data_IF_868484173917
#
_entry.id   IF_868484173917
#
_cell.length_a   1.000
_cell.length_b   1.000
_cell.length_c   1.000
_cell.angle_alpha   90.00
_cell.angle_beta   90.00
_cell.angle_gamma   90.00
#
_symmetry.space_group_name_H-M   'P 1'
#
loop_
_entity.id
_entity.type
_entity.pdbx_description
1 polymer ?
#
# COMPACT_ATOMS: atom_id res chain seq x y z
N UNK A 1 43.28 -24.36 28.19
CA UNK A 1 43.29 -24.19 27.10
C UNK A 1 41.79 -24.80 26.32
N UNK A 2 40.89 -25.71 26.95
CA UNK A 2 40.08 -26.34 26.24
C UNK A 2 38.92 -25.22 26.80
N UNK A 3 38.84 -24.53 27.82
CA UNK A 3 38.08 -23.58 27.72
C UNK A 3 37.70 -22.09 26.84
N UNK A 4 39.02 -21.83 26.70
CA UNK A 4 39.10 -20.88 25.57
C UNK A 4 38.67 -21.17 24.31
N UNK A 5 39.07 -22.47 23.76
CA UNK A 5 38.72 -22.96 22.75
C UNK A 5 36.83 -22.89 22.34
N UNK A 6 36.06 -23.31 23.77
CA UNK A 6 34.73 -23.09 23.21
C UNK A 6 33.82 -21.82 23.69
N UNK A 7 34.75 -20.86 24.34
CA UNK A 7 34.49 -19.42 23.94
C UNK A 7 34.44 -19.52 22.59
N UNK A 8 35.41 -19.56 21.64
CA UNK A 8 35.83 -19.01 20.06
C UNK A 8 34.24 -19.71 19.81
N UNK A 9 34.04 -21.00 19.82
CA UNK A 9 33.16 -21.14 19.00
C UNK A 9 31.75 -21.04 19.18
N UNK A 10 31.38 -20.85 20.60
CA UNK A 10 30.11 -19.79 21.02
C UNK A 10 29.89 -18.73 20.61
N UNK A 11 31.13 -17.58 20.29
CA UNK A 11 31.53 -16.48 19.76
C UNK A 11 30.94 -16.62 17.90
N UNK A 12 31.53 -17.66 17.89
CA UNK A 12 31.63 -18.12 15.96
C UNK A 12 29.89 -18.28 15.92
N UNK A 13 29.52 -18.99 16.39
CA UNK A 13 27.94 -19.66 16.52
C UNK A 13 27.19 -18.34 16.36
N UNK A 14 27.32 -17.61 18.03
CA UNK A 14 26.43 -16.38 17.58
C UNK A 14 27.08 -15.25 16.51
N UNK A 15 27.96 -15.19 15.77
CA UNK A 15 28.26 -14.17 14.56
C UNK A 15 27.72 -15.18 13.57
N UNK A 16 27.40 -15.88 13.30
CA UNK A 16 26.71 -16.88 12.31
C UNK A 16 25.11 -17.04 12.69
N UNK A 17 24.64 -16.61 13.62
CA UNK A 17 23.55 -16.46 14.08
C UNK A 17 23.05 -15.21 13.71
N UNK A 18 24.09 -13.97 14.00
CA UNK A 18 23.75 -12.74 14.00
C UNK A 18 23.57 -12.37 12.23
N UNK A 19 24.30 -13.12 11.75
CA UNK A 19 24.82 -13.34 10.25
C UNK A 19 23.61 -13.47 9.33
N UNK A 20 22.82 -14.66 9.81
CA UNK A 20 21.48 -15.36 9.22
C UNK A 20 20.59 -14.64 9.64
N UNK A 21 20.36 -13.61 10.24
CA UNK A 21 19.54 -12.71 10.86
C UNK A 21 19.45 -11.18 10.27
N UNK A 22 21.07 -10.92 9.76
CA UNK A 22 21.21 -9.92 8.96
C UNK A 22 20.97 -9.70 7.74
N UNK A 23 20.22 -10.21 6.84
CA UNK A 23 19.95 -10.26 5.79
C UNK A 23 18.47 -9.97 5.62
N UNK A 24 17.76 -9.11 5.95
CA UNK A 24 16.82 -8.26 5.14
C UNK A 24 17.01 -8.18 4.07
N UNK A 25 17.97 -8.96 2.96
CA UNK A 25 18.10 -7.99 1.53
C UNK A 25 16.79 -7.22 1.25
N UNK A 26 17.28 -5.92 0.78
CA UNK A 26 16.09 -4.80 0.77
C UNK A 26 15.81 -5.32 -0.74
N UNK A 27 14.86 -6.75 -0.47
CA UNK A 27 14.77 -7.29 -2.08
C UNK A 27 13.39 -6.66 -2.59
N UNK A 28 12.82 -5.64 -2.28
CA UNK A 28 11.88 -4.94 -3.60
C UNK A 28 12.24 -3.45 -3.80
N UNK A 29 11.95 -2.93 -5.23
CA UNK A 29 11.93 -1.68 -5.54
C UNK A 29 10.65 -0.84 -4.50
N UNK A 30 10.16 -1.84 -4.12
CA UNK A 30 8.31 -1.10 -3.07
C UNK A 30 9.56 -0.69 -1.61
N UNK A 31 10.42 -1.39 -1.19
CA UNK A 31 11.04 -0.83 0.24
C UNK A 31 11.47 0.22 0.41
N UNK A 32 12.45 0.02 -0.92
CA UNK A 32 13.36 1.32 -1.56
C UNK A 32 11.94 2.80 -1.88
N UNK A 33 11.25 2.42 -1.92
CA UNK A 33 10.00 3.52 -2.24
C UNK A 33 9.77 3.86 -1.10
N UNK A 34 9.13 3.21 0.26
CA UNK A 34 8.60 3.19 1.19
C UNK A 34 9.79 3.85 2.06
N UNK A 35 10.87 3.62 2.19
CA UNK A 35 11.83 4.44 2.65
C UNK A 35 12.13 5.90 2.67
N UNK A 36 12.25 6.14 1.58
CA UNK A 36 12.55 7.11 0.53
C UNK A 36 11.36 7.99 0.98
N UNK A 37 9.82 7.71 0.86
CA UNK A 37 8.82 8.59 1.53
C UNK A 37 8.55 8.80 2.50
N UNK A 38 9.03 7.74 3.63
CA UNK A 38 9.03 7.83 4.76
C UNK A 38 10.48 9.00 5.28
N UNK A 39 11.30 9.00 4.78
CA UNK A 39 12.17 10.28 5.04
C UNK A 39 11.97 11.55 4.52
N UNK A 40 11.16 11.58 3.42
CA UNK A 40 10.66 13.16 2.69
C UNK A 40 9.60 13.52 3.01
N UNK A 41 8.88 12.60 4.32
CA UNK A 41 7.88 12.87 5.12
C UNK A 41 8.15 13.78 6.30
N UNK A 42 9.26 13.15 7.03
CA UNK A 42 9.95 13.46 8.06
C UNK A 42 10.69 14.69 7.97
N UNK A 43 11.25 14.80 7.02
CA UNK A 43 11.96 16.29 6.80
C UNK A 43 11.07 17.11 6.48
N UNK A 44 10.01 17.30 5.54
CA UNK A 44 8.55 17.75 5.95
C UNK A 44 7.99 18.33 6.82
N UNK A 45 7.95 17.51 8.03
CA UNK A 45 7.20 17.51 9.25
C UNK A 45 8.05 18.05 9.69
N UNK A 46 9.51 17.95 9.55
CA UNK A 46 10.56 18.80 11.00
C UNK A 46 10.91 20.21 10.92
N UNK A 47 10.57 20.34 9.36
CA UNK A 47 10.73 21.63 8.80
C UNK A 47 9.72 22.36 9.22
N UNK A 48 8.89 21.85 9.07
CA UNK A 48 7.01 22.71 9.72
C UNK A 48 7.81 22.93 10.78
N UNK A 49 7.75 21.99 11.84
CA UNK A 49 7.76 22.30 13.07
C UNK A 49 8.90 23.20 13.67
N UNK A 50 10.24 22.99 12.72
CA UNK A 50 11.11 24.20 13.47
C UNK A 50 11.07 25.40 12.63
N UNK A 51 10.26 26.21 11.45
CA UNK A 51 10.53 27.20 11.15
C UNK A 51 8.76 27.09 10.26
N UNK A 52 7.99 27.60 10.87
CA UNK A 52 6.51 26.83 10.36
C UNK A 52 6.16 28.64 9.48
N UNK A 53 6.35 28.29 8.01
CA UNK A 53 5.67 29.64 7.14
C UNK A 53 4.45 29.02 6.92
N UNK A 54 3.40 30.38 6.12
CA UNK A 54 2.76 29.91 5.26
C UNK A 54 2.34 29.05 4.63
N UNK A 55 3.83 28.92 3.73
CA UNK A 55 4.00 28.12 2.86
C UNK A 55 4.13 26.77 3.05
N UNK A 56 5.04 26.67 3.81
CA UNK A 56 5.42 25.39 4.63
C UNK A 56 3.77 24.49 4.92
N UNK A 57 3.23 25.57 5.66
CA UNK A 57 1.78 25.01 6.24
C UNK A 57 0.85 24.49 5.03
N UNK A 58 0.50 25.48 4.02
CA UNK A 58 -0.58 24.74 2.70
C UNK A 58 0.36 23.99 2.16
N UNK A 59 1.77 23.69 2.18
CA UNK A 59 2.34 22.28 1.63
C UNK A 59 2.12 20.76 2.04
N UNK A 60 1.80 21.15 3.90
CA UNK A 60 1.89 20.28 4.63
C UNK A 60 -0.13 19.78 4.56
N UNK A 61 -0.80 20.66 4.43
CA UNK A 61 -2.32 20.74 4.72
C UNK A 61 -2.57 20.36 3.24
N UNK A 62 -1.67 20.10 1.92
CA UNK A 62 -2.28 19.65 0.60
C UNK A 62 -1.33 18.06 0.53
N UNK A 63 -0.55 17.58 1.58
CA UNK A 63 0.19 16.84 1.31
C UNK A 63 -0.75 15.77 2.02
N UNK A 64 -1.05 16.26 3.38
CA UNK A 64 -2.28 15.68 4.30
C UNK A 64 -3.62 15.18 3.77
N UNK A 65 -4.06 16.12 2.67
CA UNK A 65 -5.01 16.42 2.01
C UNK A 65 -5.33 14.89 0.97
N UNK A 66 -3.94 15.10 0.40
CA UNK A 66 -3.25 13.94 -0.68
C UNK A 66 -3.57 12.43 -0.26
N UNK A 67 -3.27 12.47 1.28
CA UNK A 67 -2.57 11.18 1.55
C UNK A 67 -4.29 10.63 2.12
N UNK A 68 -5.06 11.09 2.93
CA UNK A 68 -6.45 11.40 3.34
C UNK A 68 -6.84 11.04 1.87
N UNK A 69 -6.88 11.47 0.64
CA UNK A 69 -8.15 11.05 -0.27
C UNK A 69 -7.82 9.41 -1.21
N UNK A 70 -5.89 9.42 -1.33
CA UNK A 70 -5.34 7.99 -1.54
C UNK A 70 -6.23 6.81 -0.36
N UNK A 71 -5.97 7.21 0.60
CA UNK A 71 -6.84 6.30 1.87
C UNK A 71 -8.08 5.84 2.01
N UNK A 72 -8.45 6.67 1.32
CA UNK A 72 -10.11 6.56 1.08
C UNK A 72 -10.85 6.37 -0.46
N UNK A 73 -9.61 6.18 -1.40
CA UNK A 73 -9.44 5.81 -2.80
C UNK A 73 -9.12 4.24 -2.59
N UNK A 74 -7.75 4.07 -1.86
CA UNK A 74 -7.16 2.49 -1.38
C UNK A 74 -8.62 1.45 -0.61
N UNK A 75 -9.62 2.26 -0.05
CA UNK A 75 -10.38 1.24 0.79
C UNK A 75 -11.69 1.07 0.04
N UNK A 76 -12.07 2.23 -1.32
CA UNK A 76 -12.87 1.77 -2.16
C UNK A 76 -12.73 0.53 -2.88
N UNK A 77 -11.36 0.54 -3.47
CA UNK A 77 -11.17 -0.05 -4.39
C UNK A 77 -10.66 -1.53 -3.54
N UNK A 78 -10.27 -1.73 -2.15
CA UNK A 78 -10.03 -2.73 -1.49
C UNK A 78 -11.17 -3.42 -1.19
N UNK A 79 -12.41 -2.88 -1.44
CA UNK A 79 -14.00 -3.50 -1.11
C UNK A 79 -14.67 -3.76 -2.24
N UNK A 80 -14.18 -3.49 -3.90
CA UNK A 80 -14.65 -3.63 -4.80
C UNK A 80 -13.76 -5.21 -4.95
N UNK A 81 -12.56 -5.53 -4.59
CA UNK A 81 -12.13 -6.43 -4.77
C UNK A 81 -12.11 -7.50 -3.79
N UNK A 82 -12.82 -7.47 -2.54
CA UNK A 82 -13.07 -8.16 -1.54
C UNK A 82 -14.17 -9.16 -2.22
N UNK A 83 -14.97 -8.17 -2.65
CA UNK A 83 -16.44 -8.32 -3.14
C UNK A 83 -16.71 -9.40 -3.83
N UNK A 84 -17.33 -10.62 -3.55
CA UNK A 84 -17.67 -11.94 -4.12
C UNK A 84 -18.91 -12.06 -5.36
N UNK A 85 -19.94 -11.03 -5.00
CA UNK A 85 -20.67 -10.71 -5.70
C UNK A 85 -20.50 -9.37 -7.21
N UNK A 86 -20.43 -9.83 -8.49
CA UNK A 86 -19.42 -9.55 -9.59
C UNK A 86 -20.38 -7.71 -9.66
N UNK A 87 -21.82 -7.91 -9.04
CA UNK A 87 -22.57 -6.76 -9.87
C UNK A 87 -22.56 -5.69 -8.58
N UNK A 88 -22.26 -6.17 -7.19
CA UNK A 88 -21.73 -5.16 -6.00
C UNK A 88 -20.18 -4.83 -6.23
N UNK A 89 -19.19 -5.91 -6.84
CA UNK A 89 -17.85 -5.61 -7.15
C UNK A 89 -17.81 -4.20 -8.46
N UNK A 90 -18.98 -4.27 -9.21
CA UNK A 90 -18.91 -3.25 -10.02
C UNK A 90 -19.64 -1.82 -8.90
N UNK A 91 -20.09 -2.18 -8.65
CA UNK A 91 -21.34 -0.92 -8.40
C UNK A 91 -20.12 -0.05 -7.22
N UNK A 92 -18.89 -0.83 -6.04
CA UNK A 92 -17.98 -0.35 -5.51
C UNK A 92 -16.92 0.34 -6.44
N UNK A 93 -16.33 -0.64 -7.55
CA UNK A 93 -15.60 0.09 -8.54
C UNK A 93 -16.21 1.82 -9.42
N UNK A 94 -17.62 1.69 -9.78
CA UNK A 94 -18.07 2.71 -10.30
C UNK A 94 -18.09 4.11 -8.92
N UNK A 95 -17.96 3.88 -7.61
CA UNK A 95 -17.77 4.45 -6.51
C UNK A 95 -16.63 4.90 -6.27
N UNK A 96 -15.64 4.35 -6.19
CA UNK A 96 -14.20 4.64 -6.72
C UNK A 96 -14.00 5.43 -7.85
N UNK A 97 -14.87 5.18 -9.08
CA UNK A 97 -14.79 6.12 -10.21
C UNK A 97 -14.75 7.35 -10.02
N UNK A 98 -16.35 7.53 -9.36
CA UNK A 98 -16.85 8.79 -9.16
C UNK A 98 -16.08 9.89 -8.20
N UNK A 99 -15.36 8.52 -6.74
CA UNK A 99 -14.05 9.87 -6.14
C UNK A 99 -13.26 10.64 -7.21
N UNK A 100 -12.32 9.28 -8.03
CA UNK A 100 -11.70 10.22 -8.83
C UNK A 100 -11.96 10.81 -9.68
N UNK A 101 -13.26 11.04 -10.04
CA UNK A 101 -13.81 12.33 -11.08
C UNK A 101 -14.00 13.51 -10.41
N UNK A 102 -14.51 13.40 -8.93
CA UNK A 102 -14.97 14.41 -8.20
C UNK A 102 -13.94 15.33 -7.63
N UNK A 103 -12.85 14.57 -7.34
CA UNK A 103 -11.29 14.94 -7.13
C UNK A 103 -10.23 15.68 -7.69
N UNK A 104 -10.16 14.80 -8.98
CA UNK A 104 -9.51 15.52 -10.07
C UNK A 104 -7.88 14.67 -9.52
N UNK A 105 -7.97 13.33 -8.80
CA UNK A 105 -7.09 12.78 -8.26
C UNK A 105 -7.13 11.22 -8.81
N UNK A 106 -5.37 10.91 -8.94
CA UNK A 106 -5.34 9.62 -9.42
C UNK A 106 -5.89 9.01 -11.13
N UNK A 107 -6.19 10.08 -11.56
CA UNK A 107 -7.11 9.96 -13.00
C UNK A 107 -6.31 8.64 -13.65
N UNK A 108 -5.04 8.31 -14.01
CA UNK A 108 -4.12 6.99 -14.25
C UNK A 108 -4.71 5.91 -13.99
N UNK A 109 -5.57 5.64 -12.98
CA UNK A 109 -6.36 4.48 -12.10
C UNK A 109 -7.54 4.35 -13.27
N UNK A 110 -7.77 5.56 -13.72
CA UNK A 110 -9.33 4.95 -14.37
C UNK A 110 -9.19 4.27 -15.40
N UNK A 111 -8.02 3.81 -16.26
CA UNK A 111 -8.04 2.24 -16.98
C UNK A 111 -8.33 1.36 -15.93
N UNK A 112 -7.05 1.04 -15.19
CA UNK A 112 -7.58 -0.07 -14.03
C UNK A 112 -8.36 0.05 -14.04
N UNK A 113 -9.04 0.74 -13.63
CA UNK A 113 -10.87 0.49 -12.58
C UNK A 113 -12.02 -0.42 -14.03
N UNK A 114 -12.10 0.84 -15.41
CA UNK A 114 -12.74 0.19 -16.51
C UNK A 114 -12.22 -1.16 -17.20
N UNK A 115 -11.21 -1.48 -16.93
CA UNK A 115 -10.67 -2.20 -17.70
C UNK A 115 -11.32 -4.11 -16.18
N UNK A 116 -11.44 -3.71 -14.86
CA UNK A 116 -11.73 -4.59 -13.61
C UNK A 116 -13.08 -4.81 -14.32
N UNK A 117 -14.12 -3.49 -14.06
CA UNK A 117 -15.35 -3.20 -14.66
C UNK A 117 -15.84 -4.30 -16.20
N UNK A 118 -15.00 -4.36 -16.72
CA UNK A 118 -15.04 -4.64 -18.00
C UNK A 118 -14.73 -6.50 -17.82
N UNK A 119 -14.21 -6.74 -16.98
CA UNK A 119 -13.78 -8.07 -16.56
C UNK A 119 -14.97 -8.75 -16.51
N UNK A 120 -15.57 -8.24 -15.01
CA UNK A 120 -16.52 -8.93 -14.43
C UNK A 120 -18.00 -9.04 -14.93
N UNK A 121 -17.93 -7.86 -15.81
CA UNK A 121 -19.16 -8.26 -17.21
C UNK A 121 -18.82 -9.54 -17.76
N UNK A 122 -18.14 -9.66 -18.16
CA UNK A 122 -17.74 -10.75 -19.07
C UNK A 122 -17.90 -11.97 -18.47
N UNK A 123 -17.32 -12.22 -17.03
CA UNK A 123 -17.27 -13.51 -16.43
C UNK A 123 -19.02 -13.71 -16.27
N UNK A 124 -19.31 -14.71 -17.14
CA UNK A 124 -20.51 -15.39 -16.54
C UNK A 124 -20.61 -15.94 -14.98
N UNK A 125 -21.93 -14.97 -14.81
CA UNK A 125 -22.19 -15.59 -13.13
C UNK A 125 -22.42 -16.76 -13.32
N UNK A 126 -21.78 -17.70 -12.52
CA UNK A 126 -21.59 -19.06 -11.80
C UNK A 126 -23.18 -19.30 -11.50
N UNK A 127 -23.91 -19.27 -12.42
CA UNK A 127 -25.29 -19.81 -11.96
C UNK A 127 -25.16 -21.27 -11.30
N UNK A 128 -25.40 -21.26 -10.05
CA UNK A 128 -25.55 -22.16 -9.35
C UNK A 128 -26.83 -22.85 -9.82
N UNK A 129 -27.21 -24.19 -10.39
CA UNK A 129 -28.37 -24.63 -10.92
C UNK A 129 -29.27 -24.87 -9.70
N UNK A 130 -29.77 -24.04 -9.64
CA UNK A 130 -31.10 -24.60 -8.29
C UNK A 130 -31.51 -25.88 -8.75
N UNK A 131 -30.99 -26.85 -7.72
CA UNK A 131 -31.59 -27.99 -7.98
C UNK A 131 -32.97 -28.20 -7.37
N UNK A 132 -33.85 -27.77 -7.90
CA UNK A 132 -35.47 -28.31 -8.12
C UNK A 132 -35.39 -29.67 -7.91
N UNK A 133 -35.97 -29.48 -6.39
CA UNK A 133 -36.81 -31.28 -6.00
C UNK A 133 -37.52 -31.89 -7.22
#
# INVERSE_FOLDING_TARGET
>A
MIQLALVIVVVIILILYFRSRSEKEPSSELELKVDLLKREVMRLLEEVKKKPTRIKMKRLEVELERLQKGRRLDELLGKAEREKDSQKAIDCYLEAFSFIKKNNFELERKQEIEEKIKTLQQSPATRIPSAKS
#
